data_IF_008642467785
#
_entry.id   IF_008642467785
#
_cell.length_a   1.000
_cell.length_b   1.000
_cell.length_c   1.000
_cell.angle_alpha   90.00
_cell.angle_beta   90.00
_cell.angle_gamma   90.00
#
_symmetry.space_group_name_H-M   'P 1'
#
loop_
_entity.id
_entity.type
_entity.pdbx_description
1 polymer ?
#
# COMPACT_ATOMS: atom_id res chain seq x y z
N UNK A 1 23.20 -2.40 -13.23
CA UNK A 1 22.90 -2.94 -12.33
C UNK A 1 22.48 -2.14 -10.51
N UNK A 2 21.19 -2.96 -10.45
CA UNK A 2 20.37 -2.34 -9.25
C UNK A 2 20.74 -3.02 -7.96
N UNK A 3 21.15 -2.37 -7.45
CA UNK A 3 21.43 -2.66 -5.73
C UNK A 3 20.44 -3.65 -5.46
N UNK A 4 20.62 -5.13 -5.23
CA UNK A 4 19.82 -6.04 -4.61
C UNK A 4 20.38 -5.42 -3.15
N UNK A 5 19.64 -4.13 -2.63
CA UNK A 5 19.13 -4.55 -1.02
C UNK A 5 18.75 -5.46 -0.51
N UNK A 6 20.05 -6.41 -0.14
CA UNK A 6 19.38 -7.17 0.66
C UNK A 6 18.40 -6.48 1.98
N UNK A 7 17.33 -6.92 2.44
CA UNK A 7 16.86 -6.49 3.85
C UNK A 7 17.55 -5.27 4.71
N UNK A 8 17.63 -4.25 4.52
CA UNK A 8 18.51 -3.87 5.62
C UNK A 8 19.04 -4.43 6.88
N UNK A 9 19.77 -4.70 7.81
CA UNK A 9 20.04 -5.37 8.49
C UNK A 9 18.43 -5.36 9.74
N UNK A 10 18.12 -3.89 9.84
CA UNK A 10 17.27 -3.40 10.83
C UNK A 10 15.94 -4.53 10.67
N UNK A 11 15.42 -5.00 10.19
CA UNK A 11 14.51 -5.88 9.90
C UNK A 11 12.90 -5.11 9.67
N UNK A 12 12.94 -3.87 8.75
CA UNK A 12 11.94 -3.20 8.18
C UNK A 12 11.80 -3.17 6.54
N UNK A 13 11.03 -3.49 6.11
CA UNK A 13 10.73 -3.40 4.70
C UNK A 13 11.43 -2.48 3.85
N UNK A 14 10.99 -2.10 2.67
CA UNK A 14 11.84 -0.88 2.40
C UNK A 14 10.61 0.44 1.74
N UNK A 15 8.76 -0.27 2.38
CA UNK A 15 8.14 0.85 1.98
C UNK A 15 7.95 1.32 3.57
N UNK A 16 8.09 0.46 4.77
CA UNK A 16 8.03 0.99 5.88
C UNK A 16 9.19 2.36 6.04
N UNK A 17 10.42 1.98 5.66
CA UNK A 17 11.85 2.63 5.94
C UNK A 17 11.27 3.75 5.30
N UNK A 18 10.65 3.79 4.31
CA UNK A 18 10.06 5.04 3.13
C UNK A 18 9.37 5.86 4.30
N UNK A 19 8.24 4.94 4.97
CA UNK A 19 7.11 5.98 5.38
C UNK A 19 7.36 6.63 6.32
N UNK A 20 8.42 5.87 7.66
CA UNK A 20 9.34 6.44 8.37
C UNK A 20 9.99 8.28 7.98
N UNK A 21 10.80 7.50 6.65
CA UNK A 21 11.77 8.86 6.53
C UNK A 21 10.90 10.32 5.57
N UNK A 22 10.03 9.46 5.36
CA UNK A 22 9.06 10.52 3.67
C UNK A 22 7.65 11.13 5.09
N UNK A 23 7.31 10.33 5.47
CA UNK A 23 5.28 10.24 5.92
C UNK A 23 5.57 10.14 7.49
N UNK A 24 6.38 10.49 7.70
CA UNK A 24 6.55 10.49 9.59
C UNK A 24 5.71 8.82 10.01
N UNK A 25 6.23 7.87 9.19
CA UNK A 25 5.61 6.54 9.43
C UNK A 25 4.44 6.15 8.98
N UNK A 26 3.50 7.02 7.86
CA UNK A 26 2.16 6.82 7.71
C UNK A 26 2.92 6.76 5.93
N UNK A 27 2.12 6.16 5.27
CA UNK A 27 2.02 5.67 3.59
C UNK A 27 1.24 5.53 2.75
N UNK A 28 0.79 5.36 1.83
CA UNK A 28 0.01 4.91 0.53
C UNK A 28 1.30 4.85 -0.11
N UNK A 29 1.02 2.94 -0.73
CA UNK A 29 1.78 2.45 -1.89
C UNK A 29 1.04 1.70 -2.72
N UNK A 30 1.61 1.57 -4.12
CA UNK A 30 1.17 0.34 -4.97
C UNK A 30 2.00 -0.65 -4.68
N UNK A 31 1.78 -1.85 -4.88
CA UNK A 31 2.75 -3.12 -4.47
C UNK A 31 2.23 -3.81 -6.49
N UNK A 32 3.52 -3.33 -6.94
CA UNK A 32 3.22 -3.99 -8.36
C UNK A 32 3.42 -4.99 -9.01
N UNK A 33 3.41 -6.05 -7.91
CA UNK A 33 3.59 -7.38 -8.59
C UNK A 33 2.60 -8.04 -8.09
N UNK A 34 1.70 -7.45 -6.75
CA UNK A 34 0.53 -8.08 -6.64
C UNK A 34 -0.99 -6.97 -7.30
N UNK A 35 -1.01 -6.21 -7.52
CA UNK A 35 -1.76 -4.83 -8.30
C UNK A 35 -2.91 -4.69 -7.15
N UNK A 36 -2.08 -4.52 -5.84
CA UNK A 36 -2.52 -4.01 -4.77
C UNK A 36 -2.46 -2.88 -4.11
N UNK A 37 -3.39 -1.55 -3.39
CA UNK A 37 -2.98 -0.89 -2.81
C UNK A 37 -2.57 -1.36 -1.10
N UNK A 38 -1.56 -0.16 -0.75
CA UNK A 38 -1.25 -0.65 0.56
C UNK A 38 -1.32 0.72 1.30
N UNK A 39 -1.59 0.62 2.05
CA UNK A 39 -1.68 1.76 3.32
C UNK A 39 -1.30 1.07 4.75
N UNK A 40 -0.36 2.26 5.34
CA UNK A 40 0.49 1.90 6.51
C UNK A 40 0.65 3.13 7.36
N UNK A 41 1.03 2.52 9.01
CA UNK A 41 1.16 3.93 9.80
C UNK A 41 2.49 3.33 11.09
N UNK A 42 3.11 3.51 11.18
CA UNK A 42 4.20 3.20 12.02
C UNK A 42 4.92 1.41 11.46
N UNK A 43 4.77 0.68 12.62
CA UNK A 43 5.26 -1.18 12.13
C UNK A 43 3.56 -1.61 11.45
N UNK A 44 2.29 -1.32 11.11
CA UNK A 44 1.36 -1.95 10.55
C UNK A 44 1.19 -1.84 9.33
N UNK A 45 0.65 -2.73 8.35
CA UNK A 45 0.31 -2.17 7.11
C UNK A 45 -1.33 -2.63 6.72
N UNK A 46 -2.14 -2.47 5.80
CA UNK A 46 -3.02 -2.94 5.37
C UNK A 46 -3.40 -2.92 4.13
N UNK A 47 -4.25 -4.02 3.15
CA UNK A 47 -4.27 -3.78 2.30
C UNK A 47 -5.28 -2.99 1.92
N UNK A 48 -5.46 -2.28 0.77
CA UNK A 48 -6.77 -1.33 0.20
C UNK A 48 -7.15 -1.65 -1.62
N UNK A 49 -8.45 -1.19 -2.20
CA UNK A 49 -8.44 -1.42 -3.30
C UNK A 49 -7.23 -1.01 -4.12
N UNK A 50 -7.00 -1.27 -5.65
CA UNK A 50 -6.04 -1.04 -6.62
C UNK A 50 -6.25 0.46 -6.78
N UNK A 51 -6.07 1.42 -7.02
CA UNK A 51 -6.83 2.93 -7.92
C UNK A 51 -6.20 2.78 -9.25
N UNK A 52 -5.35 1.26 -9.87
CA UNK A 52 -4.99 0.98 -11.19
C UNK A 52 -6.26 0.19 -11.42
N UNK A 53 -7.13 0.10 -12.45
CA UNK A 53 -8.07 -1.35 -12.45
C UNK A 53 -7.91 -1.67 -14.15
N UNK A 54 -8.29 -2.83 -14.99
CA UNK A 54 -8.29 -3.23 -16.07
C UNK A 54 -9.67 -2.78 -17.05
N UNK A 55 -9.25 -2.82 -18.09
CA UNK A 55 -10.12 -2.21 -18.85
C UNK A 55 -11.83 -2.20 -18.65
N UNK A 56 -12.21 -3.23 -17.38
CA UNK A 56 -13.75 -3.20 -17.33
C UNK A 56 -13.62 -2.61 -15.78
N UNK A 57 -13.10 -2.20 -14.97
CA UNK A 57 -12.82 -1.56 -13.76
C UNK A 57 -12.42 -2.40 -12.67
N UNK A 58 -11.72 -3.73 -13.02
CA UNK A 58 -12.13 -4.81 -12.10
C UNK A 58 -10.12 -4.48 -11.40
N UNK A 59 -9.95 -5.46 -10.57
CA UNK A 59 -8.60 -5.58 -10.12
C UNK A 59 -8.10 -6.81 -10.97
N UNK A 60 -7.10 -6.62 -11.75
CA UNK A 60 -6.75 -7.24 -12.81
C UNK A 60 -5.98 -8.76 -12.24
N UNK A 61 -6.94 -9.89 -12.80
CA UNK A 61 -6.34 -10.76 -12.34
C UNK A 61 -5.34 -11.59 -13.52
N UNK A 62 -4.68 -10.77 -14.48
CA UNK A 62 -3.78 -11.11 -15.68
C UNK A 62 -2.65 -9.80 -15.67
N UNK A 63 -1.22 -10.64 -15.54
CA UNK A 63 -0.34 -9.09 -15.78
C UNK A 63 -0.30 -9.16 -17.48
N UNK A 64 0.37 -7.57 -17.81
CA UNK A 64 0.70 -7.89 -19.18
C UNK A 64 -0.71 -7.45 -19.48
N UNK A 65 -1.34 -6.79 -18.95
CA UNK A 65 -2.80 -5.68 -19.58
C UNK A 65 -2.64 -4.32 -19.28
N UNK A 66 -2.82 -3.57 -19.86
CA UNK A 66 -2.61 -2.02 -20.09
C UNK A 66 -3.66 -1.44 -18.19
N UNK A 67 -3.06 -1.17 -17.50
CA UNK A 67 -3.74 -0.95 -16.55
C UNK A 67 -4.16 1.08 -16.20
N UNK A 68 -5.57 0.94 -15.77
CA UNK A 68 -5.90 2.46 -16.45
C UNK A 68 -5.61 2.79 -14.73
N UNK A 69 -5.94 4.09 -14.40
CA UNK A 69 -6.37 5.07 -13.65
C UNK A 69 -7.73 5.23 -12.82
N UNK A 70 -8.20 4.67 -11.96
CA UNK A 70 -9.66 5.01 -12.00
C UNK A 70 -9.61 6.45 -10.68
N UNK A 71 -10.54 6.88 -11.66
CA UNK A 71 -10.50 8.70 -10.56
C UNK A 71 -11.38 8.59 -9.07
N UNK A 72 -12.15 7.74 -9.26
CA UNK A 72 -13.22 7.54 -7.90
C UNK A 72 -11.98 6.64 -6.55
N UNK A 73 -11.28 6.08 -7.13
CA UNK A 73 -10.62 5.25 -6.27
C UNK A 73 -9.06 6.36 -5.98
N UNK A 74 -8.98 6.88 -6.97
CA UNK A 74 -8.02 7.87 -6.73
C UNK A 74 -8.10 9.08 -5.82
N UNK A 75 -9.41 9.49 -5.80
CA UNK A 75 -9.97 9.86 -4.95
C UNK A 75 -10.20 10.12 -3.54
N UNK A 76 -10.76 8.95 -3.08
CA UNK A 76 -10.56 8.13 -1.59
C UNK A 76 -9.51 8.29 -1.57
N UNK A 77 -8.64 7.70 -1.91
CA UNK A 77 -6.81 7.30 -1.47
C UNK A 77 -6.31 9.19 -1.71
N UNK A 78 -6.58 10.23 -1.80
CA UNK A 78 -6.00 11.77 -1.78
C UNK A 78 -6.97 12.16 -0.39
N UNK A 79 -7.97 11.86 -0.74
CA UNK A 79 -8.78 12.15 0.78
C UNK A 79 -8.75 11.19 2.29
N UNK A 80 -8.23 9.82 2.13
CA UNK A 80 -7.38 9.53 3.19
C UNK A 80 -6.40 10.07 3.45
N UNK A 81 -5.42 10.63 2.99
CA UNK A 81 -3.89 11.20 2.64
C UNK A 81 -4.49 12.53 3.40
N UNK A 82 -4.65 13.58 2.66
CA UNK A 82 -5.12 15.02 3.37
C UNK A 82 -6.02 15.11 4.15
N UNK A 83 -6.99 13.98 4.59
CA UNK A 83 -7.85 13.96 6.05
C UNK A 83 -6.88 13.34 6.98
N UNK A 84 -5.52 12.74 7.32
CA UNK A 84 -4.53 12.33 7.50
C UNK A 84 -5.65 11.21 8.59
N UNK A 85 -6.29 10.14 7.61
CA UNK A 85 -7.24 8.81 7.86
C UNK A 85 -6.58 8.17 7.95
N UNK A 86 -5.17 7.84 7.73
CA UNK A 86 -4.30 6.61 7.31
C UNK A 86 -4.08 5.53 8.65
N UNK A 87 -3.87 6.19 9.44
CA UNK A 87 -3.65 5.51 10.90
C UNK A 87 -5.12 4.87 11.13
N UNK A 88 -6.04 5.75 11.23
CA UNK A 88 -7.35 5.00 11.46
C UNK A 88 -7.82 3.69 10.20
N UNK A 89 -7.90 4.07 9.29
CA UNK A 89 -7.89 2.90 8.00
C UNK A 89 -7.29 2.00 8.42
N UNK A 90 -5.88 2.19 8.51
CA UNK A 90 -5.11 0.55 9.04
C UNK A 90 -5.60 -0.24 10.25
N UNK A 91 -6.48 0.70 11.35
CA UNK A 91 -6.37 0.10 12.28
C UNK A 91 -8.03 -0.65 12.25
N UNK A 92 -8.86 -0.03 11.37
CA UNK A 92 -10.21 -0.66 10.75
C UNK A 92 -9.77 -1.52 10.00
N UNK A 93 -8.92 -1.78 9.17
CA UNK A 93 -8.84 -3.26 8.30
C UNK A 93 -8.29 -4.12 8.62
N UNK A 94 -7.52 -3.94 9.63
CA UNK A 94 -6.79 -4.84 11.01
C UNK A 94 -7.88 -5.26 11.06
N UNK A 95 -8.43 -4.77 12.17
CA UNK A 95 -9.31 -5.08 12.82
C UNK A 95 -10.75 -6.12 12.46
N UNK A 96 -10.72 -6.07 10.55
CA UNK A 96 -11.87 -6.66 9.92
C UNK A 96 -11.41 -7.53 9.09
N UNK A 97 -9.52 -7.53 8.68
CA UNK A 97 -9.32 -8.58 7.71
C UNK A 97 -8.96 -9.81 8.13
N UNK A 98 -8.92 -10.95 8.24
CA UNK A 98 -7.88 -12.01 8.11
C UNK A 98 -7.20 -12.49 7.82
N UNK A 99 -6.45 -11.65 6.86
CA UNK A 99 -4.65 -11.69 6.52
C UNK A 99 -4.19 -11.28 7.63
N UNK A 100 -3.02 -12.26 7.59
CA UNK A 100 -1.75 -11.92 8.79
C UNK A 100 -0.92 -11.24 7.48
N UNK A 101 -0.44 -9.58 8.03
CA UNK A 101 0.48 -8.79 7.43
C UNK A 101 1.40 -9.30 8.71
N UNK A 102 2.54 -9.59 8.61
CA UNK A 102 3.75 -9.50 9.84
C UNK A 102 4.29 -7.63 9.74
N UNK A 103 4.44 -7.37 11.06
CA UNK A 103 4.95 -6.16 11.48
C UNK A 103 6.17 -5.83 10.92
N UNK A 104 6.33 -4.29 10.52
CA UNK A 104 7.85 -3.65 9.82
C UNK A 104 7.99 -4.56 8.47
N UNK A 105 6.64 -5.54 7.43
CA UNK A 105 7.23 -6.49 6.83
C UNK A 105 7.53 -5.94 5.21
N UNK A 106 6.79 -4.72 4.98
CA UNK A 106 6.69 -4.33 3.40
C UNK A 106 7.48 -2.67 3.49
#
# INVERSE_FOLDING_TARGET
MKSLKVLNAGGKGECTNHAFECGAGAGIFFLLQECIGLIMHGTKAAYVHSPYVDSHGETPQYRGRPLNLDLDRYDILQELWSGHLVRQKVIAERGSSRQVIIANFY
#
